data_IF_516433834367
#
_entry.id   IF_516433834367
#
_cell.length_a   1.000
_cell.length_b   1.000
_cell.length_c   1.000
_cell.angle_alpha   90.00
_cell.angle_beta   90.00
_cell.angle_gamma   90.00
#
_symmetry.space_group_name_H-M   'P 1'
#
loop_
_entity.id
_entity.type
_entity.pdbx_description
1 polymer ?
#
# COMPACT_ATOMS: atom_id res chain seq x y z
N UNK A 1 -35.01 0.80 -1.49
CA UNK A 1 -35.37 -0.76 -0.96
C UNK A 1 -33.89 -1.13 -1.28
N UNK A 2 -33.28 -2.27 0.11
CA UNK A 2 -31.50 -2.96 -0.19
C UNK A 2 -31.93 -4.02 -0.54
N UNK A 3 -31.75 -4.87 -1.04
CA UNK A 3 -31.72 -6.37 -1.05
C UNK A 3 -30.15 -7.00 -0.79
N UNK A 4 -29.67 -7.97 0.21
CA UNK A 4 -28.64 -8.52 0.40
C UNK A 4 -29.06 -10.01 -0.48
N UNK A 5 -27.61 -10.24 -0.74
CA UNK A 5 -27.43 -11.59 -1.64
C UNK A 5 -26.49 -12.08 -0.99
N UNK A 6 -26.59 -13.39 -0.16
CA UNK A 6 -25.15 -14.04 0.79
C UNK A 6 -25.20 -15.54 -0.39
N UNK A 7 -25.52 -16.04 -1.57
CA UNK A 7 -25.42 -17.26 -2.07
C UNK A 7 -25.50 -16.87 -3.19
N UNK A 8 -25.54 -15.90 -4.06
CA UNK A 8 -24.96 -15.78 -5.48
C UNK A 8 -23.66 -15.95 -5.71
N UNK A 9 -23.43 -16.32 -7.24
CA UNK A 9 -21.59 -16.63 -7.09
C UNK A 9 -21.08 -15.36 -7.37
N UNK A 10 -20.30 -14.94 -6.59
CA UNK A 10 -19.19 -13.92 -6.50
C UNK A 10 -18.18 -13.78 -6.54
N UNK A 11 -17.38 -13.18 -7.36
CA UNK A 11 -16.08 -12.70 -7.95
C UNK A 11 -15.01 -13.35 -6.88
N UNK A 12 -14.01 -13.81 -7.30
CA UNK A 12 -13.27 -13.75 -6.21
C UNK A 12 -12.13 -13.08 -5.92
N UNK A 13 -12.01 -12.29 -4.60
CA UNK A 13 -11.42 -10.88 -4.41
C UNK A 13 -10.07 -10.99 -4.40
N UNK A 14 -9.70 -9.49 -4.59
CA UNK A 14 -8.53 -9.49 -4.34
C UNK A 14 -7.79 -9.21 -3.55
N UNK A 15 -6.24 -9.72 -3.25
CA UNK A 15 -5.68 -9.85 -2.11
C UNK A 15 -4.40 -8.60 -2.15
N UNK A 16 -4.49 -7.75 -1.57
CA UNK A 16 -3.16 -6.68 -1.36
C UNK A 16 -2.50 -6.91 -0.06
N UNK A 17 -1.19 -7.46 -0.04
CA UNK A 17 -0.07 -7.54 0.67
C UNK A 17 0.94 -6.77 0.94
N UNK A 18 1.92 -6.20 2.10
CA UNK A 18 2.49 -4.85 2.46
C UNK A 18 3.44 -5.62 3.35
N UNK A 19 4.64 -5.53 2.99
CA UNK A 19 5.52 -5.71 4.02
C UNK A 19 5.91 -4.76 5.45
N UNK A 20 5.50 -5.07 6.76
CA UNK A 20 5.83 -4.40 7.40
C UNK A 20 7.22 -3.66 7.89
N UNK A 21 8.21 -4.45 6.98
CA UNK A 21 9.56 -3.90 7.03
C UNK A 21 9.80 -4.26 5.70
N UNK A 22 9.55 -2.56 4.61
CA UNK A 22 9.89 -2.59 3.64
C UNK A 22 10.82 -2.54 2.88
N UNK A 23 12.21 -2.36 3.46
CA UNK A 23 13.78 -2.59 2.49
C UNK A 23 14.26 -3.96 2.86
N UNK A 24 14.34 -4.41 1.78
CA UNK A 24 14.68 -5.48 1.18
C UNK A 24 16.84 -5.49 1.68
N UNK A 25 17.30 -6.69 1.99
CA UNK A 25 18.81 -6.64 2.37
C UNK A 25 19.28 -6.25 0.82
N UNK A 26 19.31 -6.05 -0.03
CA UNK A 26 19.89 -5.11 -1.64
C UNK A 26 19.89 -3.71 -0.79
N UNK A 27 18.62 -3.03 -0.47
CA UNK A 27 18.65 -1.25 -0.15
C UNK A 27 19.52 -1.37 1.29
N UNK A 28 19.52 -2.17 2.06
CA UNK A 28 20.49 -2.28 3.26
C UNK A 28 21.69 -2.06 2.82
N UNK A 29 22.37 -2.67 2.04
CA UNK A 29 23.69 -2.87 1.26
C UNK A 29 24.14 -1.65 0.36
N UNK A 30 23.09 -1.18 -0.25
CA UNK A 30 23.89 -0.04 -0.88
C UNK A 30 23.97 1.46 -0.32
N UNK A 31 22.61 1.23 1.22
CA UNK A 31 23.06 1.99 2.17
C UNK A 31 24.58 2.21 3.11
N UNK A 32 24.78 0.75 2.87
CA UNK A 32 26.12 0.40 4.00
C UNK A 32 27.18 1.14 3.25
N UNK A 33 27.12 1.07 1.38
CA UNK A 33 28.14 1.27 0.51
C UNK A 33 27.89 2.80 -0.46
N UNK A 34 27.51 2.59 -1.45
CA UNK A 34 27.17 3.78 -2.10
C UNK A 34 26.79 4.76 -2.44
N UNK A 35 24.92 4.24 -1.32
CA UNK A 35 23.65 5.85 -1.36
C UNK A 35 23.84 5.82 0.34
N UNK A 36 25.06 5.93 0.89
CA UNK A 36 24.65 5.97 1.94
C UNK A 36 23.70 7.56 2.69
N UNK A 37 24.37 8.61 1.92
CA UNK A 37 23.32 9.43 1.96
C UNK A 37 22.01 9.57 2.01
N UNK A 38 21.50 9.00 1.27
CA UNK A 38 19.72 8.41 0.93
C UNK A 38 19.39 7.68 2.16
N UNK A 39 20.29 7.24 2.85
CA UNK A 39 19.81 6.27 3.98
C UNK A 39 18.76 7.18 5.37
N UNK A 40 18.08 6.16 5.68
CA UNK A 40 17.16 6.43 7.01
C UNK A 40 17.74 7.44 7.78
N UNK A 41 19.31 7.15 8.68
CA UNK A 41 19.95 7.02 9.49
C UNK A 41 20.27 8.64 9.29
N UNK A 42 20.63 8.90 7.92
CA UNK A 42 21.20 10.28 7.62
C UNK A 42 20.25 11.12 7.61
N UNK A 43 18.95 10.86 6.91
CA UNK A 43 18.03 11.62 6.99
C UNK A 43 17.91 11.77 8.74
N UNK A 44 17.63 10.70 9.68
CA UNK A 44 16.69 11.41 10.83
C UNK A 44 18.30 12.27 11.92
N UNK A 45 18.78 12.18 11.49
CA UNK A 45 20.41 12.60 11.82
C UNK A 45 20.24 14.00 11.60
N UNK A 46 19.96 14.64 10.41
CA UNK A 46 19.92 15.39 9.88
C UNK A 46 18.67 16.67 10.56
N UNK A 47 17.63 15.49 10.67
CA UNK A 47 16.18 16.21 11.62
C UNK A 47 16.62 16.25 13.13
N UNK A 48 17.30 15.52 13.59
CA UNK A 48 17.65 15.54 14.61
C UNK A 48 18.44 16.94 15.06
N UNK A 49 19.19 17.28 13.89
CA UNK A 49 20.45 18.47 14.25
C UNK A 49 19.47 19.64 14.13
N UNK A 50 18.64 19.82 13.59
CA UNK A 50 17.51 21.20 13.29
C UNK A 50 16.81 21.03 14.99
N UNK A 51 16.13 19.71 14.96
CA UNK A 51 15.67 19.76 16.38
C UNK A 51 16.50 20.29 17.49
N UNK A 52 17.15 20.05 17.85
CA UNK A 52 18.33 20.92 18.42
C UNK A 52 19.01 21.98 18.35
N UNK A 53 18.83 22.21 16.85
CA UNK A 53 19.10 24.19 16.75
C UNK A 53 17.70 24.89 17.53
N UNK A 54 16.95 24.58 16.79
CA UNK A 54 15.09 25.20 17.68
C UNK A 54 15.17 25.04 19.11
N UNK A 55 15.63 23.73 19.76
CA UNK A 55 15.66 23.53 21.66
C UNK A 55 16.95 24.83 22.19
N UNK A 56 17.93 25.06 21.06
CA UNK A 56 19.29 25.92 21.52
C UNK A 56 18.53 27.76 21.40
N UNK A 57 17.67 27.31 20.49
CA UNK A 57 16.84 29.07 20.13
C UNK A 57 15.53 29.13 21.14
N UNK A 58 15.42 28.32 21.88
CA UNK A 58 14.26 27.62 22.44
C UNK A 58 12.84 27.77 21.79
N UNK A 59 12.70 27.26 20.80
CA UNK A 59 11.42 27.82 19.98
C UNK A 59 10.83 25.74 20.34
N UNK A 60 10.42 25.39 21.28
CA UNK A 60 10.31 24.55 21.23
C UNK A 60 8.74 23.99 21.18
N UNK A 61 7.65 24.67 20.23
CA UNK A 61 6.86 24.25 19.30
C UNK A 61 7.07 23.55 18.17
N UNK A 62 8.04 24.51 17.82
CA UNK A 62 8.54 23.88 16.57
C UNK A 62 9.29 22.29 16.55
N UNK A 63 10.19 22.67 17.81
CA UNK A 63 11.28 21.61 18.40
C UNK A 63 10.41 20.28 18.10
N UNK A 64 8.91 20.48 18.76
CA UNK A 64 8.46 19.63 18.93
C UNK A 64 7.73 18.60 17.68
N UNK A 65 7.14 19.64 16.51
CA UNK A 65 6.23 19.36 15.73
C UNK A 65 7.48 18.45 14.75
N UNK A 66 8.46 19.06 14.76
CA UNK A 66 9.74 18.33 13.72
C UNK A 66 10.19 17.18 14.63
N UNK A 67 9.97 16.46 15.30
CA UNK A 67 10.84 15.81 16.14
C UNK A 67 9.55 14.32 15.83
N UNK A 68 8.34 14.92 15.69
CA UNK A 68 7.28 13.87 14.69
C UNK A 68 7.84 13.73 13.56
N UNK A 69 8.33 14.13 12.70
CA UNK A 69 8.57 13.59 11.91
C UNK A 69 9.98 12.61 11.57
N UNK A 70 10.65 12.13 12.64
CA UNK A 70 11.26 10.96 12.47
C UNK A 70 10.69 9.96 12.53
N UNK A 71 10.09 9.79 10.99
CA UNK A 71 8.86 8.48 11.02
C UNK A 71 9.29 8.03 9.22
N UNK A 72 8.75 6.72 9.24
CA UNK A 72 9.27 6.23 7.82
C UNK A 72 8.39 6.81 6.47
N UNK A 73 7.00 7.50 6.73
CA UNK A 73 6.64 8.03 6.09
C UNK A 73 6.80 9.48 5.59
N UNK A 74 7.73 9.91 6.59
CA UNK A 74 8.79 11.07 6.01
C UNK A 74 9.80 10.73 4.99
N UNK A 75 10.45 9.79 5.87
CA UNK A 75 10.94 9.59 4.92
C UNK A 75 10.85 9.48 3.25
N UNK A 76 9.73 8.27 3.18
CA UNK A 76 9.38 8.20 1.93
C UNK A 76 9.34 9.54 1.26
N UNK A 77 8.59 10.45 2.03
CA UNK A 77 8.21 11.53 1.61
C UNK A 77 10.03 12.68 0.74
N UNK A 78 10.72 12.87 1.42
CA UNK A 78 11.95 12.90 1.32
C UNK A 78 12.85 12.21 0.00
N UNK A 79 12.32 10.87 -0.44
CA UNK A 79 12.99 10.23 -1.73
C UNK A 79 12.62 10.98 -2.67
N UNK A 80 13.03 11.01 -3.96
CA UNK A 80 12.48 10.68 -5.14
C UNK A 80 10.98 9.83 -5.90
N UNK A 81 10.38 10.02 -6.31
CA UNK A 81 9.28 9.12 -6.47
C UNK A 81 10.10 7.38 -6.96
N UNK A 82 10.81 7.87 -7.77
CA UNK A 82 11.72 6.37 -8.31
C UNK A 82 12.69 5.50 -7.50
N UNK A 83 13.19 6.43 -7.06
CA UNK A 83 14.12 5.82 -5.69
C UNK A 83 13.16 5.58 -4.61
N UNK A 84 11.87 5.73 -4.06
CA UNK A 84 10.81 4.99 -3.26
C UNK A 84 10.62 3.82 -3.78
N UNK A 85 9.93 3.44 -4.91
CA UNK A 85 9.79 2.85 -5.63
C UNK A 85 11.11 1.73 -5.71
N UNK A 86 12.39 1.87 -6.00
CA UNK A 86 13.78 1.24 -5.93
C UNK A 86 13.97 0.56 -4.74
N UNK A 87 13.83 1.32 -3.37
CA UNK A 87 14.05 1.29 -1.87
C UNK A 87 12.88 -0.13 -1.65
N UNK A 88 11.53 0.19 -2.11
CA UNK A 88 10.87 -1.17 -1.72
C UNK A 88 11.41 -2.45 -2.27
N UNK A 89 11.02 -3.31 -1.29
CA UNK A 89 10.91 -4.80 -2.23
C UNK A 89 10.05 -5.01 -3.20
N UNK A 90 10.77 -5.07 -4.41
CA UNK A 90 10.30 -5.84 -5.77
C UNK A 90 8.85 -7.14 -5.79
N UNK A 91 8.43 -7.51 -6.54
CA UNK A 91 7.51 -8.13 -6.64
C UNK A 91 8.35 -9.82 -6.31
N UNK A 92 9.31 -9.99 -7.44
CA UNK A 92 9.98 -11.06 -7.33
C UNK A 92 11.40 -11.57 -6.03
N UNK A 93 11.70 -10.19 -5.63
CA UNK A 93 12.42 -10.28 -4.11
C UNK A 93 11.23 -11.03 -3.04
N UNK A 94 9.78 -11.02 -3.45
CA UNK A 94 9.21 -10.71 -2.60
C UNK A 94 8.18 -12.49 -2.36
N UNK A 95 7.58 -12.44 -3.48
CA UNK A 95 6.61 -13.31 -4.34
C UNK A 95 7.37 -14.61 -4.97
N UNK A 96 7.46 -15.85 -3.96
CA UNK A 96 8.10 -16.99 -4.08
C UNK A 96 7.58 -17.99 -5.16
N UNK A 97 5.70 -18.21 -4.90
CA UNK A 97 5.02 -18.74 -5.53
C UNK A 97 3.91 -18.69 -5.03
N UNK A 98 3.02 -18.96 -6.30
CA UNK A 98 1.67 -18.94 -5.35
C UNK A 98 0.91 -20.31 -6.86
N UNK A 99 -0.43 -20.50 -5.77
CA UNK A 99 -0.86 -21.96 -5.93
C UNK A 99 -2.53 -21.40 -6.06
N UNK A 100 -3.11 -21.32 -7.54
CA UNK A 100 -4.55 -21.05 -7.39
C UNK A 100 -5.46 -22.31 -7.79
N UNK A 101 -6.34 -22.33 -7.28
CA UNK A 101 -7.51 -23.77 -7.27
C UNK A 101 -8.55 -23.13 -8.14
N UNK A 102 -8.98 -24.09 -9.48
CA UNK A 102 -9.98 -23.66 -9.71
C UNK A 102 -11.32 -25.38 -9.89
N UNK A 103 -11.76 -25.21 -9.44
CA UNK A 103 -12.66 -26.85 -9.32
C UNK A 103 -11.17 -27.63 -8.63
N UNK A 104 -11.58 -28.63 -9.97
CA UNK A 104 -10.55 -29.91 -9.15
C UNK A 104 -8.92 -29.49 -9.99
N UNK A 105 -8.51 -28.67 -10.87
CA UNK A 105 -6.99 -27.96 -11.64
C UNK A 105 -6.60 -27.14 -10.36
N UNK A 106 -5.23 -27.29 -10.04
CA UNK A 106 -4.18 -26.53 -9.41
C UNK A 106 -3.31 -26.14 -10.35
N UNK A 107 -3.08 -24.50 -10.44
CA UNK A 107 -2.31 -24.47 -11.29
C UNK A 107 -0.77 -23.31 -10.12
N UNK A 108 0.08 -23.90 -10.37
CA UNK A 108 1.15 -23.61 -9.69
C UNK A 108 2.07 -23.12 -10.66
N UNK A 109 2.82 -21.52 -10.18
CA UNK A 109 3.51 -20.46 -10.97
C UNK A 109 4.61 -20.16 -9.36
N UNK A 110 5.12 -19.39 -10.18
CA UNK A 110 6.22 -18.33 -9.30
C UNK A 110 5.18 -16.53 -9.52
N UNK A 111 4.83 -16.26 -11.06
CA UNK A 111 4.56 -15.03 -11.10
C UNK A 111 2.91 -15.05 -12.15
N UNK A 112 2.86 -15.64 -12.80
CA UNK A 112 1.98 -16.34 -13.63
C UNK A 112 0.78 -17.80 -13.41
N UNK A 113 -0.05 -17.87 -13.22
CA UNK A 113 -0.69 -18.94 -13.07
C UNK A 113 -2.31 -18.33 -14.15
N UNK A 114 -2.28 -19.33 -15.69
CA UNK A 114 -3.28 -19.11 -16.17
C UNK A 114 -3.80 -20.45 -16.39
N UNK A 115 -5.23 -20.48 -16.21
CA UNK A 115 -5.92 -21.45 -16.50
C UNK A 115 -6.40 -22.16 -18.30
N UNK A 116 -7.11 -23.36 -18.52
CA UNK A 116 -7.24 -23.35 -19.79
C UNK A 116 -8.86 -22.40 -20.17
N UNK A 117 -9.48 -21.93 -19.25
CA UNK A 117 -10.58 -21.18 -19.24
C UNK A 117 -10.07 -19.77 -19.37
N UNK A 118 -9.05 -19.35 -19.89
CA UNK A 118 -8.40 -18.07 -20.07
C UNK A 118 -8.72 -17.34 -18.29
N UNK A 119 -8.87 -17.61 -17.32
CA UNK A 119 -9.26 -17.42 -15.97
C UNK A 119 -7.31 -17.03 -15.48
N UNK A 120 -6.86 -16.27 -15.14
CA UNK A 120 -5.15 -15.55 -14.90
C UNK A 120 -5.16 -14.78 -13.44
N UNK A 121 -4.11 -15.34 -12.45
CA UNK A 121 -4.07 -14.24 -11.25
C UNK A 121 -2.78 -13.28 -11.70
N UNK A 122 -3.05 -12.41 -12.06
CA UNK A 122 -2.43 -10.68 -12.41
C UNK A 122 -1.73 -10.30 -11.35
N UNK A 123 -0.27 -9.85 -11.59
CA UNK A 123 0.38 -9.44 -10.14
C UNK A 123 0.23 -7.56 -10.53
N UNK A 124 -0.01 -7.01 -9.64
CA UNK A 124 0.34 -5.67 -9.44
C UNK A 124 1.37 -4.80 -8.32
N UNK A 125 1.78 -3.94 -8.68
CA UNK A 125 2.57 -3.47 -7.21
C UNK A 125 2.15 -1.98 -7.48
N UNK A 126 2.17 -1.04 -6.18
CA UNK A 126 1.91 0.01 -6.15
C UNK A 126 2.56 0.62 -4.47
N UNK A 127 3.07 2.43 -4.81
CA UNK A 127 3.40 2.58 -3.57
C UNK A 127 2.92 2.99 -2.58
N UNK A 128 3.15 2.77 -1.17
CA UNK A 128 2.85 3.42 0.08
C UNK A 128 3.13 4.01 0.87
N UNK A 129 2.95 4.84 1.20
CA UNK A 129 4.13 5.99 2.00
C UNK A 129 4.64 5.61 3.58
N UNK A 130 3.90 4.21 4.15
CA UNK A 130 4.45 3.11 5.37
C UNK A 130 5.17 2.37 4.75
N UNK A 131 4.74 1.98 3.76
CA UNK A 131 5.04 0.21 3.22
C UNK A 131 5.69 0.31 1.75
N UNK A 132 6.17 1.02 1.51
CA UNK A 132 7.04 1.20 0.25
C UNK A 132 5.77 0.51 -0.98
N UNK A 133 6.58 -0.33 -1.06
CA UNK A 133 5.65 -1.08 -2.21
C UNK A 133 5.19 -2.44 -1.69
N UNK A 134 3.73 -2.19 -1.94
CA UNK A 134 2.91 -3.46 -2.17
C UNK A 134 2.11 -3.80 -3.00
N UNK A 135 1.78 -5.08 -3.06
CA UNK A 135 1.26 -6.04 -4.21
C UNK A 135 0.44 -6.42 -4.45
N UNK A 136 -0.89 -6.40 -5.27
CA UNK A 136 -1.98 -6.79 -5.03
C UNK A 136 -2.01 -7.92 -6.36
N UNK A 137 -2.74 -9.41 -6.14
CA UNK A 137 -2.98 -10.26 -6.81
C UNK A 137 -4.39 -10.38 -7.23
N UNK A 138 -4.84 -9.68 -8.37
CA UNK A 138 -6.18 -10.13 -9.27
C UNK A 138 -6.22 -11.44 -9.88
N UNK A 139 -7.62 -11.56 -9.87
CA UNK A 139 -7.90 -12.82 -11.05
C UNK A 139 -8.49 -12.36 -12.03
N UNK A 140 -7.87 -12.13 -13.06
CA UNK A 140 -8.86 -11.80 -14.52
C UNK A 140 -9.35 -12.95 -14.80
N UNK A 141 -10.30 -12.86 -16.08
CA UNK A 141 -11.08 -13.75 -16.43
C UNK A 141 -12.37 -14.13 -15.56
N UNK A 142 -12.78 -15.80 -15.38
CA UNK A 142 -13.74 -16.15 -14.56
C UNK A 142 -13.85 -16.42 -13.31
N UNK A 143 -13.32 -15.31 -12.55
CA UNK A 143 -13.02 -15.77 -11.17
C UNK A 143 -14.16 -16.09 -10.28
N UNK A 144 -15.09 -15.94 -10.88
CA UNK A 144 -16.04 -17.33 -9.90
C UNK A 144 -15.94 -18.32 -9.48
N UNK A 145 -15.06 -18.79 -10.34
CA UNK A 145 -15.11 -20.18 -9.99
C UNK A 145 -13.79 -20.76 -9.47
N UNK A 146 -13.13 -19.95 -9.15
CA UNK A 146 -11.87 -20.20 -7.87
C UNK A 146 -11.65 -20.25 -6.76
N UNK A 147 -11.58 -21.23 -6.16
CA UNK A 147 -11.72 -21.93 -5.10
C UNK A 147 -10.76 -21.20 -4.11
N UNK A 148 -9.66 -20.85 -4.22
CA UNK A 148 -8.21 -21.17 -3.45
C UNK A 148 -7.38 -20.15 -3.96
N UNK A 149 -6.69 -19.44 -3.25
CA UNK A 149 -5.22 -18.55 -3.70
C UNK A 149 -4.41 -19.09 -2.82
N UNK A 150 -3.27 -19.66 -3.07
CA UNK A 150 -1.95 -19.68 -1.97
C UNK A 150 -0.59 -18.95 -1.90
N UNK A 151 0.06 -18.00 -1.19
CA UNK A 151 0.84 -17.73 -1.75
C UNK A 151 2.15 -18.00 -0.62
N UNK A 152 3.14 -17.99 -1.34
CA UNK A 152 4.03 -17.87 -0.42
C UNK A 152 5.21 -16.51 -0.57
N UNK A 153 5.59 -15.95 0.65
CA UNK A 153 5.81 -14.17 0.65
C UNK A 153 7.72 -14.63 1.18
N UNK A 154 8.73 -14.36 0.52
CA UNK A 154 9.89 -14.66 1.32
C UNK A 154 9.73 -12.63 1.74
N UNK A 155 9.65 -13.03 2.96
CA UNK A 155 9.88 -11.51 4.47
C UNK A 155 11.23 -10.97 4.48
N UNK A 156 12.36 -11.97 3.78
CA UNK A 156 13.40 -11.62 3.83
C UNK A 156 14.08 -11.68 5.22
N UNK A 157 15.82 -11.78 5.61
CA UNK A 157 16.34 -11.70 6.95
C UNK A 157 15.75 -11.19 7.79
N UNK A 158 15.41 -11.65 8.65
CA UNK A 158 15.37 -10.51 10.12
C UNK A 158 16.55 -9.86 10.28
N UNK A 159 16.38 -8.48 10.29
CA UNK A 159 17.41 -7.64 11.07
C UNK A 159 18.34 -8.54 12.55
N UNK A 160 19.66 -8.85 12.07
CA UNK A 160 20.57 -8.83 13.16
C UNK A 160 20.82 -7.45 13.75
N UNK A 161 20.18 -7.88 15.73
CA UNK A 161 20.27 -6.70 16.35
C UNK A 161 21.87 -5.71 16.18
N UNK A 162 23.14 -6.04 15.27
CA UNK A 162 24.13 -5.31 15.55
C UNK A 162 24.40 -4.34 14.23
N UNK A 163 22.95 -4.01 13.51
CA UNK A 163 22.82 -3.17 12.18
C UNK A 163 23.09 -1.78 12.72
N UNK A 164 23.43 -0.88 12.12
CA UNK A 164 22.45 0.58 12.22
C UNK A 164 21.29 0.48 11.53
N UNK A 165 20.63 -0.06 12.54
CA UNK A 165 18.72 0.16 12.64
C UNK A 165 18.37 1.07 11.92
N UNK A 166 17.73 1.10 11.04
CA UNK A 166 16.18 1.97 10.24
C UNK A 166 15.64 2.27 11.56
N UNK A 167 15.71 3.31 12.69
CA UNK A 167 15.06 3.42 13.70
C UNK A 167 14.54 4.57 13.36
N UNK A 168 13.21 4.92 12.61
CA UNK A 168 12.37 5.64 13.08
C UNK A 168 11.47 5.61 14.52
N UNK A 169 12.32 6.50 15.36
CA UNK A 169 11.66 7.02 16.73
C UNK A 169 10.00 6.59 16.77
N UNK A 170 9.14 7.63 16.09
CA UNK A 170 8.05 7.36 16.06
C UNK A 170 7.32 5.72 15.21
N UNK A 171 8.14 5.36 14.79
CA UNK A 171 7.46 4.06 14.29
C UNK A 171 7.96 2.69 15.11
N UNK A 172 8.88 3.50 16.37
CA UNK A 172 9.23 1.86 16.69
C UNK A 172 8.15 0.59 17.37
N UNK A 173 6.97 1.42 17.37
CA UNK A 173 5.90 0.31 17.96
C UNK A 173 5.30 -0.47 16.70
N UNK A 174 5.38 0.33 15.74
CA UNK A 174 5.13 -0.38 14.26
C UNK A 174 5.90 -0.64 13.46
N UNK A 175 7.45 -1.15 14.41
CA UNK A 175 8.24 -1.96 13.62
C UNK A 175 7.83 -3.72 14.06
N UNK A 176 6.97 -4.05 13.59
CA UNK A 176 6.83 -6.19 13.15
C UNK A 176 7.62 -5.97 12.08
N UNK A 177 7.81 -7.23 12.54
CA UNK A 177 8.31 -8.26 11.32
C UNK A 177 7.23 -9.19 10.64
N UNK A 178 6.81 -8.96 9.82
CA UNK A 178 6.06 -9.93 8.80
C UNK A 178 5.01 -9.08 8.01
N UNK A 179 3.93 -9.61 7.81
CA UNK A 179 3.10 -8.61 6.67
C UNK A 179 1.81 -8.37 6.77
N UNK A 180 1.39 -7.42 6.31
CA UNK A 180 -0.01 -6.96 6.37
C UNK A 180 -0.95 -7.04 4.96
N UNK A 181 -1.98 -8.13 5.19
CA UNK A 181 -2.97 -8.79 3.91
C UNK A 181 -4.40 -7.98 4.16
N UNK A 182 -4.88 -7.91 2.89
CA UNK A 182 -5.86 -7.19 3.05
C UNK A 182 -6.76 -7.61 1.82
N UNK A 183 -7.84 -8.44 2.08
CA UNK A 183 -9.02 -9.13 1.09
C UNK A 183 -10.27 -7.84 0.57
N UNK A 184 -10.18 -7.57 -0.67
CA UNK A 184 -10.91 -6.38 -1.13
C UNK A 184 -11.55 -6.87 -2.31
N UNK A 185 -12.63 -6.40 -2.74
CA UNK A 185 -13.46 -6.20 -4.23
C UNK A 185 -12.23 -6.00 -5.45
N UNK A 186 -12.51 -6.14 -6.30
CA UNK A 186 -11.49 -6.58 -7.36
C UNK A 186 -11.57 -4.55 -8.37
N UNK A 187 -10.65 -4.27 -8.53
CA UNK A 187 -10.36 -2.66 -8.71
C UNK A 187 -10.63 -1.62 -7.88
N UNK A 188 -10.90 -2.29 -6.57
CA UNK A 188 -10.95 -1.36 -5.30
C UNK A 188 -9.95 -0.73 -4.71
N UNK A 189 -9.91 0.53 -3.89
CA UNK A 189 -8.55 0.83 -3.66
C UNK A 189 -8.04 -0.06 -1.91
N UNK A 190 -7.11 -1.01 -1.94
CA UNK A 190 -6.23 -1.56 -1.06
C UNK A 190 -6.36 -0.30 0.64
N UNK A 191 -7.78 -0.04 0.85
CA UNK A 191 -7.54 0.58 2.59
C UNK A 191 -6.76 -0.56 3.54
N UNK A 192 -5.03 -0.83 3.24
CA UNK A 192 -3.96 -1.56 4.06
C UNK A 192 -4.18 -1.01 5.49
N UNK A 193 -4.23 0.13 5.82
CA UNK A 193 -4.30 0.83 7.60
C UNK A 193 -5.82 0.44 8.35
N UNK A 194 -6.89 0.09 7.33
CA UNK A 194 -8.64 0.11 7.83
C UNK A 194 -8.60 -1.41 7.88
N UNK A 195 -8.73 -2.41 6.93
CA UNK A 195 -8.90 -3.24 6.59
C UNK A 195 -7.79 -4.45 6.55
N UNK A 196 -6.70 -4.16 6.90
CA UNK A 196 -5.46 -5.51 6.80
C UNK A 196 -5.86 -6.25 8.35
N UNK A 197 -4.80 -7.39 7.85
CA UNK A 197 -4.72 -8.26 9.35
C UNK A 197 -3.37 -8.25 8.97
N UNK A 198 -2.79 -8.52 10.39
CA UNK A 198 -1.56 -8.97 10.50
C UNK A 198 -0.91 -10.85 10.40
N UNK A 199 -0.29 -10.86 9.30
CA UNK A 199 0.11 -12.22 9.25
C UNK A 199 1.30 -12.70 9.50
N UNK A 200 0.89 -13.61 10.48
CA UNK A 200 2.20 -14.48 11.23
C UNK A 200 3.46 -14.86 9.93
N UNK A 201 4.70 -14.56 10.40
CA UNK A 201 5.84 -15.69 9.54
C UNK A 201 5.62 -16.63 10.03
N UNK A 202 6.87 -17.64 8.97
CA UNK A 202 6.98 -18.70 9.42
C UNK A 202 5.37 -19.94 9.74
N UNK A 203 4.45 -19.36 9.77
CA UNK A 203 3.48 -20.13 9.40
C UNK A 203 2.42 -20.20 8.51
N UNK A 204 1.42 -21.25 8.20
CA UNK A 204 0.41 -20.99 7.15
C UNK A 204 -0.43 -19.99 7.99
N UNK A 205 -0.89 -18.99 7.33
CA UNK A 205 -2.11 -18.33 7.60
C UNK A 205 -3.23 -18.30 6.80
N UNK A 206 -4.74 -18.74 7.16
CA UNK A 206 -5.51 -19.19 6.69
C UNK A 206 -6.26 -18.36 6.40
N UNK A 207 -6.79 -17.46 5.72
CA UNK A 207 -7.76 -16.68 5.26
C UNK A 207 -9.17 -16.83 4.91
N UNK A 208 -10.51 -17.29 5.68
CA UNK A 208 -11.89 -17.66 4.86
C UNK A 208 -12.91 -16.16 5.01
N UNK A 209 -13.51 -16.32 3.74
CA UNK A 209 -14.25 -15.44 3.66
C UNK A 209 -15.60 -15.60 3.09
N UNK A 210 -16.80 -14.90 3.47
CA UNK A 210 -17.86 -14.73 2.66
C UNK A 210 -17.86 -13.21 2.00
N UNK A 211 -18.55 -13.01 0.79
CA UNK A 211 -18.55 -12.37 -0.09
C UNK A 211 -20.04 -11.89 0.17
N UNK A 212 -20.39 -11.17 0.52
CA UNK A 212 -21.78 -10.39 0.83
C UNK A 212 -21.99 -8.94 -0.09
N UNK A 213 -23.14 -9.50 -1.05
CA UNK A 213 -23.20 -7.44 -1.86
C UNK A 213 -24.52 -7.68 -1.28
N UNK A 214 -24.70 -6.40 -1.33
CA UNK A 214 -25.61 -5.34 -1.03
C UNK A 214 -25.93 -4.41 -2.23
N UNK A 215 -27.10 -4.26 -2.96
CA UNK A 215 -27.68 -3.79 -3.68
C UNK A 215 -28.86 -2.73 -3.40
N UNK A 216 -28.55 -1.32 -3.51
CA UNK A 216 -29.14 -0.67 -3.23
C UNK A 216 -29.94 0.08 -4.79
N UNK A 217 -30.57 0.21 -4.16
CA UNK A 217 -31.96 0.87 -5.38
C UNK A 217 -32.15 2.42 -5.44
N UNK A 218 -31.22 2.92 -6.27
CA UNK A 218 -31.18 3.97 -6.88
C UNK A 218 -32.39 4.80 -6.75
N UNK A 219 -32.35 5.98 -5.94
CA UNK A 219 -33.61 6.95 -6.04
C UNK A 219 -33.51 8.63 -6.40
N UNK A 220 -34.26 9.58 -7.31
CA UNK A 220 -33.40 10.96 -7.48
C UNK A 220 -33.76 12.05 -6.31
N UNK A 221 -33.89 11.57 -5.15
CA UNK A 221 -33.77 12.03 -3.59
C UNK A 221 -32.17 11.30 -3.48
N UNK A 222 -31.64 10.47 -3.64
CA UNK A 222 -30.54 9.63 -2.98
C UNK A 222 -30.76 8.81 -4.26
N UNK A 223 -29.31 9.24 -5.24
CA UNK A 223 -29.23 8.90 -6.46
C UNK A 223 -27.80 8.19 -6.18
N UNK A 224 -27.69 6.80 -6.73
CA UNK A 224 -26.58 6.17 -6.65
C UNK A 224 -25.19 6.45 -7.69
N UNK A 225 -24.48 6.63 -7.18
CA UNK A 225 -23.12 6.78 -7.98
C UNK A 225 -22.40 5.35 -8.87
N UNK A 226 -22.69 5.25 -10.45
CA UNK A 226 -22.15 3.59 -10.46
C UNK A 226 -21.10 4.66 -12.00
N UNK A 227 -20.07 3.42 -12.11
CA UNK A 227 -19.28 3.68 -13.54
C UNK A 227 -19.72 3.68 -14.50
N UNK A 228 -21.27 2.97 -14.50
CA UNK A 228 -21.77 2.71 -15.94
C UNK A 228 -22.88 3.31 -15.97
N UNK A 229 -23.74 4.37 -15.44
CA UNK A 229 -24.95 4.88 -15.13
C UNK A 229 -25.06 6.76 -15.49
N UNK A 230 -26.07 7.79 -15.47
CA UNK A 230 -25.93 8.93 -16.01
C UNK A 230 -24.78 9.90 -15.01
N UNK A 231 -24.75 9.30 -13.57
CA UNK A 231 -24.11 9.78 -12.40
C UNK A 231 -22.49 9.06 -12.42
N UNK A 232 -22.07 9.19 -13.77
CA UNK A 232 -20.45 8.61 -13.67
C UNK A 232 -19.42 9.54 -12.89
N UNK A 233 -18.94 8.98 -11.59
CA UNK A 233 -17.60 9.64 -11.13
C UNK A 233 -16.67 8.76 -11.68
N UNK A 234 -15.76 9.06 -12.71
CA UNK A 234 -14.50 8.50 -13.15
C UNK A 234 -13.83 7.61 -12.13
N UNK A 235 -12.89 6.86 -13.07
CA UNK A 235 -11.72 6.10 -11.65
C UNK A 235 -11.67 7.37 -11.26
N UNK A 236 -10.64 6.62 -10.14
CA UNK A 236 -10.15 7.47 -9.43
C UNK A 236 -8.18 7.22 -9.32
N UNK A 237 -7.60 8.05 -8.88
CA UNK A 237 -6.10 7.89 -9.50
C UNK A 237 -5.20 7.90 -8.23
N UNK A 238 -4.41 7.22 -7.87
CA UNK A 238 -3.17 7.87 -6.77
C UNK A 238 -1.90 6.65 -7.25
N UNK A 239 -1.15 7.90 -7.95
CA UNK A 239 -0.05 8.14 -8.84
C UNK A 239 -0.28 7.27 -9.83
N UNK A 240 0.14 5.59 -9.82
CA UNK A 240 0.26 5.17 -11.26
C UNK A 240 -1.46 3.68 -10.91
N UNK A 241 -1.73 3.92 -9.69
CA UNK A 241 -2.95 2.76 -8.99
C UNK A 241 -4.27 3.87 -10.05
N UNK A 242 -4.83 2.60 -10.76
CA UNK A 242 -5.82 3.30 -11.15
C UNK A 242 -7.05 2.39 -10.86
N UNK A 243 -8.20 3.00 -9.61
CA UNK A 243 -9.33 2.24 -9.15
C UNK A 243 -10.87 2.97 -9.24
N UNK A 244 -11.30 2.00 -8.44
CA UNK A 244 -13.25 2.10 -9.02
C UNK A 244 -13.53 2.87 -7.74
N UNK A 245 -14.31 3.39 -8.37
CA UNK A 245 -15.43 4.85 -7.46
C UNK A 245 -15.28 3.77 -6.06
N UNK A 246 -15.24 4.57 -5.03
CA UNK A 246 -15.54 4.37 -3.51
C UNK A 246 -15.99 5.83 -2.60
N UNK A 247 -16.76 5.62 -2.10
CA UNK A 247 -17.33 6.93 -1.04
C UNK A 247 -15.88 7.87 -0.68
N UNK A 248 -15.48 6.58 0.43
CA UNK A 248 -14.35 6.98 1.05
C UNK A 248 -13.44 8.00 0.71
N UNK A 249 -12.76 7.08 -0.83
CA UNK A 249 -11.26 7.89 -1.75
C UNK A 249 -11.99 8.42 -2.61
N UNK A 250 -12.94 9.34 -3.00
CA UNK A 250 -13.77 10.16 -3.21
C UNK A 250 -13.61 11.26 -2.81
N UNK A 251 -13.88 11.22 -1.15
CA UNK A 251 -13.57 12.06 -0.16
C UNK A 251 -12.52 12.47 0.20
N UNK A 252 -11.56 11.50 0.13
CA UNK A 252 -10.26 11.71 0.12
C UNK A 252 -9.19 12.34 -1.10
N UNK A 253 -9.75 12.35 -1.84
CA UNK A 253 -9.02 12.78 -3.09
C UNK A 253 -9.65 14.32 -3.53
N UNK A 254 -11.27 14.39 -3.29
CA UNK A 254 -11.45 15.78 -3.04
C UNK A 254 -10.38 16.74 -1.70
N UNK A 255 -10.23 15.73 -0.33
CA UNK A 255 -9.70 16.60 0.21
C UNK A 255 -7.96 16.92 -0.06
N UNK A 256 -7.39 15.57 -0.43
CA UNK A 256 -6.16 16.13 -1.39
C UNK A 256 -6.08 17.26 -2.53
N UNK A 257 -7.04 17.02 -3.30
CA UNK A 257 -7.32 18.75 -4.12
C UNK A 257 -7.22 19.76 -3.62
N UNK A 258 -7.92 19.97 -2.43
CA UNK A 258 -7.92 21.38 -1.48
C UNK A 258 -6.26 21.83 -0.84
N UNK A 259 -5.85 20.51 -0.54
CA UNK A 259 -4.34 20.65 -0.38
C UNK A 259 -3.32 21.08 -1.27
N UNK A 260 -3.62 20.35 -2.03
CA UNK A 260 -2.68 20.69 -3.67
C UNK A 260 -2.94 22.45 -3.73
N UNK A 261 -4.07 22.60 -3.90
CA UNK A 261 -4.18 24.30 -4.39
C UNK A 261 -4.35 25.10 -3.32
N UNK A 262 -4.12 24.93 -2.01
CA UNK A 262 -3.83 25.75 -0.99
C UNK A 262 -2.28 26.23 -0.36
N UNK A 263 -1.60 24.47 -0.66
CA UNK A 263 -0.66 24.59 -0.07
C UNK A 263 0.65 24.30 -0.85
N UNK A 264 0.44 24.16 -2.36
CA UNK A 264 1.50 23.53 -3.27
C UNK A 264 1.58 22.22 -2.91
N UNK A 265 1.60 21.33 -2.54
CA UNK A 265 2.08 20.21 -2.08
C UNK A 265 1.19 18.89 -2.23
N UNK A 266 1.70 17.95 -1.87
CA UNK A 266 1.19 16.65 -2.06
C UNK A 266 1.09 16.06 -0.61
N UNK A 267 0.02 15.68 -0.34
CA UNK A 267 -0.26 15.00 1.18
C UNK A 267 -0.20 13.14 0.37
N UNK A 268 0.89 12.42 1.22
CA UNK A 268 1.43 11.24 0.95
C UNK A 268 0.13 10.58 1.55
N UNK A 269 -0.56 10.39 2.38
CA UNK A 269 -1.66 9.90 3.18
C UNK A 269 -3.01 10.15 2.56
N UNK A 270 -2.82 10.60 1.69
CA UNK A 270 -4.67 10.93 0.68
C UNK A 270 -4.17 10.53 -0.82
N UNK A 271 -5.11 10.04 -1.57
CA UNK A 271 -4.95 9.95 -3.24
C UNK A 271 -3.97 10.94 -4.28
N UNK A 272 -2.92 10.64 -4.15
CA UNK A 272 -1.98 11.57 -5.19
C UNK A 272 -2.08 11.34 -6.36
N UNK A 273 -2.73 12.52 -6.64
CA UNK A 273 -3.32 12.72 -8.00
C UNK A 273 -2.31 12.69 -8.99
N UNK A 274 -0.99 13.41 -9.08
CA UNK A 274 -0.28 13.72 -9.78
C UNK A 274 0.97 12.73 -9.13
N UNK A 275 2.11 12.86 -10.25
CA UNK A 275 3.39 12.51 -9.65
C UNK A 275 4.58 13.46 -8.87
N UNK A 276 4.70 13.20 -7.78
CA UNK A 276 5.21 14.11 -6.92
C UNK A 276 6.57 14.45 -7.78
N UNK A 277 7.31 14.16 -9.12
CA UNK A 277 8.15 15.00 -9.40
C UNK A 277 7.64 16.41 -10.22
N UNK A 278 6.20 16.42 -10.32
CA UNK A 278 5.35 18.08 -10.73
C UNK A 278 4.94 18.63 -9.72
N UNK A 279 4.88 18.06 -8.60
CA UNK A 279 4.82 19.11 -7.22
C UNK A 279 5.43 18.12 -5.85
N UNK A 280 5.81 18.80 -5.04
CA UNK A 280 6.30 17.95 -4.01
C UNK A 280 5.67 17.47 -3.31
N UNK A 281 5.77 16.65 -2.08
CA UNK A 281 5.73 16.26 -1.31
C UNK A 281 5.03 17.33 0.16
N UNK A 282 4.06 17.12 0.97
CA UNK A 282 4.21 18.31 1.98
C UNK A 282 5.32 18.40 3.31
N UNK A 283 5.76 17.05 3.03
CA UNK A 283 7.07 16.65 3.92
C UNK A 283 8.37 16.23 3.29
N UNK A 284 8.40 16.77 1.67
CA UNK A 284 9.62 16.66 0.84
C UNK A 284 10.73 17.80 2.25
N UNK A 285 11.50 17.41 2.32
CA UNK A 285 13.26 17.63 3.12
C UNK A 285 14.13 18.03 2.46
N UNK A 286 13.92 18.27 1.31
CA UNK A 286 15.40 18.17 0.06
C UNK A 286 15.27 20.00 -0.03
#
# INVERSE_FOLDING_TARGET
MSTIHTNSPTEFPSTTLCLLHPFPDRVRQLWQSKMSEFSPRKMNNRLRQQVDKLIQASELSKASVLSHYDKRSMYYQSLDPDMALEFGYQMDEALMAMMTVQGNVACIGQYDCVFESGTKVTTSTWSHPDYFNCFTLNIEGDSTGVDSLTVVISIGKQPQHTGPHTAFVQDVFEQAWGVLGAVHEAGQYPSIKRHSVYLQNGKLNELKFEAVRHELTATPVRPCINNAGEHKRGRLRDLDLVVDYSHEKCVESAAARVIEEHCRCLPAWLMRRVRPGQVPYCGDLR
#
